data_IF_698018771749
#
_entry.id   IF_698018771749
#
_cell.length_a   1.000
_cell.length_b   1.000
_cell.length_c   1.000
_cell.angle_alpha   90.00
_cell.angle_beta   90.00
_cell.angle_gamma   90.00
#
_symmetry.space_group_name_H-M   'P 1'
#
loop_
_entity.id
_entity.type
_entity.pdbx_description
1 polymer ?
#
# COMPACT_ATOMS: atom_id res chain seq x y z
N UNK A 1 -5.25 -1.63 -7.91
CA UNK A 1 -4.36 -0.81 -8.66
C UNK A 1 -3.22 -1.26 -8.78
N UNK A 2 -2.22 -0.45 -10.08
CA UNK A 2 -1.07 -1.05 -10.60
C UNK A 2 0.04 -0.08 -9.94
N UNK A 3 0.70 -0.17 -8.72
CA UNK A 3 1.71 0.76 -8.29
C UNK A 3 3.38 0.29 -8.40
N UNK A 4 3.98 1.41 -9.09
CA UNK A 4 5.54 1.20 -9.46
C UNK A 4 6.33 0.34 -8.29
N UNK A 5 7.21 -0.56 -8.44
CA UNK A 5 7.59 -1.37 -7.22
C UNK A 5 8.78 -0.24 -6.70
N UNK A 6 9.41 0.77 -6.53
CA UNK A 6 10.23 2.37 -6.37
C UNK A 6 9.10 3.03 -5.18
N UNK A 7 7.77 2.50 -4.86
CA UNK A 7 6.68 2.82 -4.08
C UNK A 7 6.44 1.65 -3.04
N UNK A 8 7.15 0.80 -3.33
CA UNK A 8 7.15 -0.27 -2.17
C UNK A 8 7.34 0.03 -0.92
N UNK A 9 8.56 0.25 -0.98
CA UNK A 9 9.47 0.42 0.47
C UNK A 9 8.56 1.86 1.10
N UNK A 10 8.02 3.19 0.53
CA UNK A 10 7.52 3.73 1.12
C UNK A 10 6.37 3.65 1.70
N UNK A 11 5.52 2.73 0.87
CA UNK A 11 4.49 2.02 1.06
C UNK A 11 4.19 0.73 2.75
N UNK A 12 5.41 0.29 2.69
CA UNK A 12 5.05 -0.51 3.80
C UNK A 12 5.80 0.29 4.69
N UNK A 13 6.66 0.94 4.25
CA UNK A 13 7.06 2.36 6.23
C UNK A 13 5.78 2.59 6.26
N UNK A 14 5.24 2.97 5.70
CA UNK A 14 3.54 4.19 6.25
C UNK A 14 2.83 2.94 6.86
N UNK A 15 2.69 1.60 6.44
CA UNK A 15 1.65 0.74 6.79
C UNK A 15 2.42 0.40 8.37
N UNK A 16 4.03 -0.14 8.30
CA UNK A 16 4.13 -0.31 9.93
C UNK A 16 4.53 0.60 10.48
N UNK A 17 4.62 1.97 10.20
CA UNK A 17 4.63 3.06 10.84
C UNK A 17 3.61 3.72 11.83
N UNK A 18 2.37 3.39 11.14
CA UNK A 18 0.83 3.76 11.78
C UNK A 18 0.60 3.31 13.16
N UNK A 19 0.03 4.06 13.89
CA UNK A 19 -0.45 3.58 15.56
C UNK A 19 -1.53 2.71 15.73
N UNK A 20 -1.21 1.54 14.63
CA UNK A 20 -2.55 0.27 14.78
C UNK A 20 -1.91 -0.83 13.97
N UNK A 21 -0.90 -0.90 13.66
CA UNK A 21 -0.26 -1.84 13.01
C UNK A 21 -0.24 -3.02 14.00
N UNK A 22 -0.55 -4.44 13.57
CA UNK A 22 -0.96 -5.51 14.12
C UNK A 22 0.25 -6.74 13.73
N UNK A 23 0.20 -6.98 12.13
CA UNK A 23 0.36 -8.20 12.22
C UNK A 23 1.42 -7.93 10.41
N UNK A 24 2.38 -8.81 10.38
CA UNK A 24 2.98 -9.09 8.79
C UNK A 24 2.99 -10.35 8.67
N UNK A 25 2.48 -11.09 6.94
CA UNK A 25 2.55 -12.50 6.94
C UNK A 25 2.81 -12.73 5.51
N UNK A 26 3.41 -13.80 5.22
CA UNK A 26 3.57 -13.72 3.86
C UNK A 26 2.71 -14.95 2.92
N UNK A 27 2.41 -14.18 1.55
CA UNK A 27 1.63 -14.33 0.97
C UNK A 27 2.31 -15.16 -0.40
N UNK A 28 2.13 -16.25 -1.06
CA UNK A 28 2.15 -16.69 -2.29
C UNK A 28 3.18 -16.21 -3.54
N UNK A 29 2.72 -15.01 -3.35
CA UNK A 29 3.47 -13.71 -4.31
C UNK A 29 2.93 -12.43 -3.65
N UNK A 30 3.36 -12.16 -2.56
CA UNK A 30 3.39 -11.14 -1.90
C UNK A 30 3.30 -11.21 -0.42
N UNK A 31 2.50 -9.95 0.41
CA UNK A 31 2.61 -9.92 1.75
C UNK A 31 1.11 -9.09 1.93
N UNK A 32 0.87 -9.34 3.13
CA UNK A 32 -0.22 -9.21 4.17
C UNK A 32 -0.08 -8.51 5.30
N UNK A 33 -0.84 -7.79 5.36
CA UNK A 33 -1.14 -6.39 6.71
C UNK A 33 -1.93 -6.26 6.88
N UNK A 34 -2.15 -6.23 8.55
CA UNK A 34 -3.42 -5.87 8.92
C UNK A 34 -3.08 -4.30 9.95
N UNK A 35 -3.91 -3.75 10.23
CA UNK A 35 -3.58 -2.54 10.34
C UNK A 35 -4.99 -2.08 11.24
N UNK A 36 -5.60 -1.74 12.83
CA UNK A 36 -6.30 -1.95 13.55
C UNK A 36 -7.81 -2.63 12.41
N UNK A 37 -7.25 -4.15 12.63
CA UNK A 37 -8.43 -4.98 11.81
C UNK A 37 -8.64 -4.42 10.16
N UNK A 38 -7.83 -3.49 9.59
CA UNK A 38 -7.69 -2.91 7.86
C UNK A 38 -7.20 -4.06 7.63
N UNK A 39 -6.89 -4.95 6.78
CA UNK A 39 -6.48 -5.98 5.68
C UNK A 39 -5.60 -5.21 4.37
N UNK A 40 -4.16 -4.79 4.25
CA UNK A 40 -3.79 -4.41 3.23
C UNK A 40 -3.18 -5.82 2.65
N UNK A 41 -3.35 -5.90 1.05
CA UNK A 41 -2.54 -7.18 0.61
C UNK A 41 -1.54 -6.50 -0.67
N UNK A 42 -0.68 -6.98 -0.25
CA UNK A 42 0.84 -6.24 -1.43
C UNK A 42 0.59 -7.92 -2.17
N UNK A 43 0.02 -7.69 -3.52
CA UNK A 43 0.90 -8.72 -4.64
C UNK A 43 1.59 -8.16 -5.99
N UNK A 44 2.88 -8.66 -5.82
CA UNK A 44 3.98 -8.65 -6.73
C UNK A 44 3.34 -9.65 -8.17
N UNK A 45 3.73 -8.92 -9.11
CA UNK A 45 3.34 -9.23 -10.69
C UNK A 45 4.33 -10.63 -10.42
N UNK A 46 4.06 -11.70 -11.29
CA UNK A 46 5.09 -12.41 -11.72
C UNK A 46 5.14 -11.91 -13.31
N UNK A 47 4.27 -11.57 -13.91
CA UNK A 47 4.10 -10.89 -15.44
C UNK A 47 4.55 -9.44 -15.67
N UNK A 48 4.23 -8.98 -14.74
CA UNK A 48 5.05 -7.37 -15.01
C UNK A 48 5.81 -6.88 -13.79
N UNK A 49 6.64 -7.50 -13.72
CA UNK A 49 7.86 -7.13 -12.87
C UNK A 49 8.00 -6.08 -12.47
N UNK A 50 8.04 -4.99 -12.75
CA UNK A 50 8.06 -3.33 -12.30
C UNK A 50 7.11 -3.03 -11.55
N UNK A 51 5.93 -3.45 -11.34
CA UNK A 51 4.48 -3.35 -10.46
C UNK A 51 4.23 -4.32 -9.65
N UNK A 52 3.38 -3.98 -8.55
CA UNK A 52 2.84 -4.63 -7.85
C UNK A 52 1.66 -3.96 -7.73
N UNK A 53 0.67 -4.69 -7.28
CA UNK A 53 -1.22 -4.91 -6.90
C UNK A 53 -0.79 -4.27 -5.56
N UNK A 54 -2.24 -3.78 -4.97
CA UNK A 54 -2.75 -3.35 -3.68
C UNK A 54 -3.74 -3.66 -3.73
N UNK A 55 -4.51 -3.86 -2.45
CA UNK A 55 -5.98 -4.68 -2.27
C UNK A 55 -6.30 -4.18 -1.18
N UNK A 56 -7.35 -3.36 -0.77
CA UNK A 56 -7.54 -2.84 0.39
C UNK A 56 -9.13 -3.98 1.23
N UNK A 57 -8.56 -4.46 2.41
CA UNK A 57 -10.23 -5.35 3.10
C UNK A 57 -10.87 -4.87 3.82
N UNK A 58 -11.69 -5.32 4.65
CA UNK A 58 -12.56 -4.87 5.72
C UNK A 58 -12.28 -3.47 6.38
N UNK A 59 -12.39 -2.20 5.70
CA UNK A 59 -12.09 -0.74 5.23
C UNK A 59 -13.10 -0.11 6.49
N UNK A 60 -13.92 -1.03 7.14
CA UNK A 60 -14.97 -0.47 8.09
C UNK A 60 -14.24 -0.45 9.53
N UNK A 61 -13.27 -1.55 9.77
CA UNK A 61 -12.64 -1.29 11.39
C UNK A 61 -11.83 -0.08 11.25
N UNK A 62 -11.36 0.22 10.04
CA UNK A 62 -10.60 1.71 10.32
C UNK A 62 -10.67 2.90 9.39
N UNK A 63 -11.75 3.28 8.99
CA UNK A 63 -12.00 4.28 8.29
C UNK A 63 -10.72 5.39 7.82
N UNK A 64 -10.86 5.92 9.16
CA UNK A 64 -9.84 6.90 9.05
C UNK A 64 -8.40 6.15 8.49
N UNK A 65 -7.80 5.44 8.77
CA UNK A 65 -6.76 4.60 8.25
C UNK A 65 -6.45 4.50 6.67
N UNK A 66 -7.93 4.10 6.17
CA UNK A 66 -7.89 3.87 4.94
C UNK A 66 -7.89 5.13 4.15
N UNK A 67 -8.60 5.92 4.69
CA UNK A 67 -8.65 7.70 3.88
C UNK A 67 -7.31 8.14 3.96
N UNK A 68 -6.73 8.21 4.97
CA UNK A 68 -4.97 8.82 5.01
C UNK A 68 -3.82 7.64 4.10
N UNK A 69 -4.31 6.82 4.31
CA UNK A 69 -3.62 5.27 3.46
C UNK A 69 -4.01 5.70 1.90
N UNK A 70 -5.09 5.72 1.51
CA UNK A 70 -5.26 6.45 -0.31
C UNK A 70 -5.08 7.31 -0.45
N UNK A 71 -5.23 8.58 0.57
CA UNK A 71 -4.18 9.72 0.01
C UNK A 71 -3.13 9.79 0.15
N UNK A 72 -2.29 9.35 1.21
CA UNK A 72 -1.06 9.36 0.72
C UNK A 72 -0.41 8.33 -0.14
N UNK A 73 -0.93 6.74 -0.81
CA UNK A 73 -0.80 6.16 -2.32
C UNK A 73 -1.33 7.40 -3.54
N UNK A 74 -1.96 8.61 -3.28
CA UNK A 74 -2.34 9.11 -4.50
C UNK A 74 -1.63 10.22 -4.64
N UNK A 75 -0.75 10.48 -3.31
CA UNK A 75 0.37 12.37 -3.74
C UNK A 75 1.51 10.90 -3.88
N UNK A 76 1.65 10.06 -3.39
CA UNK A 76 2.72 9.28 -4.12
C UNK A 76 2.83 9.12 -5.46
N UNK A 77 2.02 8.56 -5.84
CA UNK A 77 1.44 7.70 -7.46
C UNK A 77 1.44 8.76 -7.89
N UNK A 78 1.18 10.31 -8.10
CA UNK A 78 2.00 11.13 -9.32
C UNK A 78 2.92 11.12 -9.85
N UNK A 79 2.99 10.98 -11.09
CA UNK A 79 4.15 10.94 -11.83
C UNK A 79 5.12 12.21 -11.59
N UNK A 80 6.29 12.13 -11.45
CA UNK A 80 7.61 13.03 -10.95
C UNK A 80 7.73 14.59 -12.21
N UNK A 81 6.57 14.30 -12.87
CA UNK A 81 6.16 15.61 -14.18
C UNK A 81 5.83 16.18 -13.71
N UNK A 82 5.64 17.30 -12.86
CA UNK A 82 4.54 18.60 -13.13
C UNK A 82 5.63 19.75 -12.46
N UNK A 83 7.31 19.31 -12.92
CA UNK A 83 8.16 20.51 -12.85
C UNK A 83 8.02 21.36 -14.09
N UNK A 84 6.77 21.97 -13.44
CA UNK A 84 6.74 23.42 -14.99
C UNK A 84 7.26 24.55 -14.47
N UNK A 85 8.47 24.86 -14.08
CA UNK A 85 9.17 26.18 -14.14
C UNK A 85 10.67 26.09 -14.73
#
# INVERSE_FOLDING_TARGET
>A
MRVPNQLLFPIVNYIKGYNGFESESPLQFGTHYVVNGVVIDIHFSTKNKPTFSLDIKNQTADPIFVQLFEQYIGVISVPADQSVV
#
